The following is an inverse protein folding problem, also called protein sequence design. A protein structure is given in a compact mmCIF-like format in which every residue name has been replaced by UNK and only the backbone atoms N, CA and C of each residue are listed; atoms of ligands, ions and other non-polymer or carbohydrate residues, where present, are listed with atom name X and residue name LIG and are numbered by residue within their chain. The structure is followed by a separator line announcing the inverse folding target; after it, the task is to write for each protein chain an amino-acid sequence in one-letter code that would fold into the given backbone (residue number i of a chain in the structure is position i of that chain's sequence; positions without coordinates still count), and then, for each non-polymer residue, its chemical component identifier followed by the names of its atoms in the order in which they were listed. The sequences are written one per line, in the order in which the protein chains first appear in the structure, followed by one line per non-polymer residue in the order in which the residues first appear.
data_IF_052176430022
#
_entry.id   IF_052176430022
#
_cell.length_a   1.000
_cell.length_b   1.000
_cell.length_c   1.000
_cell.angle_alpha   90.00
_cell.angle_beta   90.00
_cell.angle_gamma   90.00
#
_symmetry.space_group_name_H-M   'P 1'
#
loop_
_entity.id
_entity.type
_entity.pdbx_description
1 polymer ?
#
# COMPACT_ATOMS: atom_id res chain seq x y z
N UNK A 1 -7.40 -23.35 2.85
CA UNK A 1 -6.74 -23.96 3.71
C UNK A 1 -5.49 -22.52 2.87
N UNK A 2 -4.92 -21.91 3.56
CA UNK A 2 -3.72 -20.81 3.04
C UNK A 2 -2.31 -21.62 2.46
N UNK A 3 -1.68 -21.51 1.63
CA UNK A 3 -0.60 -21.59 1.92
C UNK A 3 0.44 -20.35 2.20
N UNK A 4 1.37 -20.64 3.08
CA UNK A 4 2.69 -19.48 3.74
C UNK A 4 4.16 -19.84 2.97
N UNK A 5 4.39 -19.08 2.02
CA UNK A 5 5.75 -19.25 1.65
C UNK A 5 6.75 -18.19 1.69
N UNK A 6 8.34 -18.25 1.51
CA UNK A 6 8.75 -17.14 1.66
C UNK A 6 8.64 -16.65 0.27
N UNK A 7 8.73 -14.93 -0.06
CA UNK A 7 8.10 -14.14 -1.03
C UNK A 7 9.51 -13.91 -2.08
N UNK A 8 9.32 -13.73 -3.34
CA UNK A 8 9.82 -13.87 -4.49
C UNK A 8 9.68 -12.47 -5.33
N UNK A 9 10.25 -12.01 -6.23
CA UNK A 9 10.43 -11.08 -6.76
C UNK A 9 9.54 -10.87 -7.26
N UNK A 10 8.79 -12.38 -7.98
CA UNK A 10 7.27 -11.99 -8.38
C UNK A 10 6.28 -11.41 -7.69
N UNK A 11 6.17 -12.00 -6.55
CA UNK A 11 4.82 -11.29 -5.46
C UNK A 11 5.14 -9.82 -5.35
N UNK A 12 5.96 -9.02 -5.55
CA UNK A 12 6.25 -7.71 -5.23
C UNK A 12 4.98 -6.77 -6.02
N UNK A 13 4.53 -7.09 -6.78
CA UNK A 13 2.98 -6.47 -7.10
C UNK A 13 1.69 -6.78 -6.23
N UNK A 14 1.96 -7.64 -5.80
CA UNK A 14 1.06 -8.14 -5.09
C UNK A 14 0.84 -7.99 -3.31
N UNK A 15 1.76 -8.21 -3.12
CA UNK A 15 2.63 -7.27 -2.06
C UNK A 15 2.48 -5.61 -2.01
N UNK A 16 2.80 -5.53 -3.00
CA UNK A 16 2.31 -3.73 -2.82
C UNK A 16 0.88 -3.23 -2.71
N UNK A 17 -0.12 -4.06 -3.69
CA UNK A 17 -1.35 -4.07 -3.60
C UNK A 17 -1.94 -4.52 -2.41
N UNK A 18 -1.44 -5.55 -1.71
CA UNK A 18 -2.03 -5.48 -0.21
C UNK A 18 -1.76 -4.64 0.53
N UNK A 19 -0.45 -4.27 0.52
CA UNK A 19 0.34 -3.17 1.87
C UNK A 19 -1.13 -1.87 1.56
N UNK A 20 -0.67 -1.06 -0.04
CA UNK A 20 -1.48 -0.10 -0.08
C UNK A 20 -2.87 -0.28 0.24
N UNK A 21 -3.58 -1.08 0.47
CA UNK A 21 -5.31 -1.52 0.75
C UNK A 21 -4.94 -1.77 2.23
N UNK A 22 -3.88 -2.05 2.78
CA UNK A 22 -4.22 -2.59 4.52
C UNK A 22 -3.61 -1.09 5.20
N UNK A 23 -2.65 -0.04 4.40
CA UNK A 23 -2.88 1.12 5.24
C UNK A 23 -4.26 2.26 4.79
N UNK A 24 -4.43 1.95 3.63
CA UNK A 24 -5.50 2.86 3.20
C UNK A 24 -6.97 2.32 4.14
N UNK A 25 -7.13 0.91 4.53
CA UNK A 25 -8.32 0.68 5.09
C UNK A 25 -7.94 1.56 6.31
N UNK A 26 -6.81 1.11 7.39
CA UNK A 26 -5.86 1.40 8.68
C UNK A 26 -6.48 3.00 8.92
N UNK A 27 -6.01 3.45 7.93
CA UNK A 27 -5.82 4.81 8.00
C UNK A 27 -7.15 5.64 7.81
N UNK A 28 -7.69 5.25 6.82
CA UNK A 28 -9.25 5.57 6.70
C UNK A 28 -10.30 5.95 7.71
N UNK A 29 -10.20 4.97 8.66
CA UNK A 29 -10.94 4.95 9.68
C UNK A 29 -10.04 5.34 11.05
N UNK A 30 -8.54 6.04 10.75
CA UNK A 30 -8.33 6.98 11.85
C UNK A 30 -8.54 7.96 11.11
N UNK A 31 -9.78 8.71 10.84
CA UNK A 31 -10.17 10.23 10.60
C UNK A 31 -9.63 11.19 9.83
N UNK A 32 -10.18 11.99 8.93
CA UNK A 32 -10.26 13.45 8.49
C UNK A 32 -8.89 13.44 8.09
N UNK A 33 -7.55 13.05 7.73
CA UNK A 33 -6.35 14.00 7.66
C UNK A 33 -5.97 14.01 6.31
N UNK A 34 -6.04 15.15 5.93
CA UNK A 34 -5.53 15.27 4.30
C UNK A 34 -4.19 15.16 3.96
N UNK A 35 -3.22 14.51 4.94
CA UNK A 35 -1.58 14.19 4.69
C UNK A 35 -1.80 12.97 4.08
N UNK A 36 -2.96 11.82 3.99
CA UNK A 36 -2.95 10.68 3.70
C UNK A 36 -2.92 10.68 2.18
N UNK A 37 -4.02 11.93 1.72
CA UNK A 37 -3.95 11.85 0.24
C UNK A 37 -2.58 12.60 -0.58
N UNK A 38 -2.05 13.21 0.20
CA UNK A 38 -0.70 14.17 0.31
C UNK A 38 0.41 12.98 -0.05
N UNK A 39 0.45 11.99 0.77
CA UNK A 39 1.29 11.09 1.00
C UNK A 39 1.19 10.25 -0.34
N UNK A 40 -0.07 9.50 -0.42
CA UNK A 40 -0.49 8.92 -1.41
C UNK A 40 -0.13 9.54 -2.96
N UNK A 41 -0.26 11.16 -3.27
CA UNK A 41 0.27 11.55 -4.57
C UNK A 41 1.84 11.80 -4.11
N UNK A 42 2.51 11.75 -3.25
CA UNK A 42 3.73 12.13 -3.61
C UNK A 42 4.50 10.46 -3.76
N UNK A 43 3.80 9.61 -3.19
CA UNK A 43 4.55 7.76 -3.14
C UNK A 43 3.70 7.06 -5.03
N UNK A 44 3.03 7.93 -5.87
CA UNK A 44 2.46 7.87 -6.96
C UNK A 44 3.52 8.51 -7.84
N UNK A 45 3.90 9.47 -7.30
CA UNK A 45 4.84 10.89 -8.33
C UNK A 45 6.39 10.14 -8.46
N UNK A 46 6.38 9.47 -6.75
CA UNK A 46 7.95 9.26 -7.11
C UNK A 46 8.54 8.12 -8.19
N UNK A 47 7.55 7.15 -8.19
CA UNK A 47 7.00 5.76 -9.52
C UNK A 47 7.64 6.71 -10.87
N UNK A 48 7.17 7.84 -10.93
CA UNK A 48 7.42 8.15 -12.03
C UNK A 48 8.91 9.45 -12.62
N UNK A 49 9.60 9.46 -11.64
CA UNK A 49 11.10 9.66 -11.83
C UNK A 49 12.43 8.31 -11.75
#
# INVERSE_FOLDING_TARGET
MHSVRQATEKDAVAIRDVATKAWYNTYLNIYAASSVNELLTASYYETHL
#
